data_IF_615778646092
#
_entry.id   IF_615778646092
#
_cell.length_a   1.000
_cell.length_b   1.000
_cell.length_c   1.000
_cell.angle_alpha   90.00
_cell.angle_beta   90.00
_cell.angle_gamma   90.00
#
_symmetry.space_group_name_H-M   'P 1'
#
loop_
_entity.id
_entity.type
_entity.pdbx_description
1 polymer ?
#
# COMPACT_ATOMS: atom_id res chain seq x y z
N UNK A 1 3.72 -0.59 -35.60
CA UNK A 1 2.39 -0.09 -35.28
C UNK A 1 1.97 -0.52 -33.78
N UNK A 2 2.60 -1.32 -33.28
CA UNK A 2 1.94 -1.78 -32.30
C UNK A 2 2.60 -1.24 -30.90
N UNK A 3 3.39 -0.52 -30.98
CA UNK A 3 4.47 0.38 -30.30
C UNK A 3 3.80 1.42 -29.50
N UNK A 4 2.94 2.30 -30.08
CA UNK A 4 2.02 3.49 -29.71
C UNK A 4 1.03 3.22 -29.07
N UNK A 5 0.41 2.33 -29.01
CA UNK A 5 -0.95 1.42 -28.23
C UNK A 5 -0.43 1.02 -26.74
N UNK A 6 0.63 0.56 -26.53
CA UNK A 6 1.30 -0.22 -24.96
C UNK A 6 1.81 1.13 -24.20
N UNK A 7 1.95 1.99 -24.81
CA UNK A 7 2.69 3.24 -23.91
C UNK A 7 1.02 4.17 -23.76
N UNK A 8 0.27 3.88 -24.17
CA UNK A 8 -0.88 4.98 -23.90
C UNK A 8 -2.23 4.22 -22.97
N UNK A 9 -1.95 2.57 -23.05
CA UNK A 9 -2.96 1.64 -22.03
C UNK A 9 -1.43 2.01 -20.84
N UNK A 10 -0.88 2.09 -21.02
CA UNK A 10 0.27 1.68 -19.24
C UNK A 10 0.37 3.14 -18.90
N UNK A 11 0.09 4.65 -19.58
CA UNK A 11 -0.04 5.79 -19.34
C UNK A 11 -1.51 6.09 -18.47
N UNK A 12 -2.85 5.36 -19.52
CA UNK A 12 -3.82 5.57 -18.50
C UNK A 12 -3.95 4.75 -17.32
N UNK A 13 -3.22 3.51 -17.01
CA UNK A 13 -3.20 3.08 -15.87
C UNK A 13 -2.48 3.78 -14.90
N UNK A 14 -1.17 3.99 -15.16
CA UNK A 14 -0.72 5.19 -14.51
C UNK A 14 -1.33 6.56 -14.72
N UNK A 15 -2.80 6.73 -14.45
CA UNK A 15 -2.76 8.35 -13.96
C UNK A 15 -1.91 8.83 -12.73
N UNK A 16 -0.78 9.65 -13.33
CA UNK A 16 0.16 10.50 -12.57
C UNK A 16 -1.08 10.91 -11.32
N UNK A 17 -0.16 10.65 -10.09
CA UNK A 17 -0.66 10.82 -9.12
C UNK A 17 -1.46 12.04 -9.19
N UNK A 18 -2.99 12.30 -8.98
CA UNK A 18 -3.73 13.50 -8.65
C UNK A 18 -3.44 14.13 -7.55
N UNK A 19 -3.00 15.06 -7.30
CA UNK A 19 -2.23 15.82 -6.01
C UNK A 19 -3.42 15.90 -5.19
N UNK A 20 -3.67 15.21 -4.39
CA UNK A 20 -4.43 15.15 -2.93
C UNK A 20 -4.41 16.09 -1.81
N UNK A 21 -5.72 16.79 -1.39
CA UNK A 21 -5.47 17.23 -0.20
C UNK A 21 -5.83 16.40 0.65
N UNK A 22 -4.54 16.07 1.58
CA UNK A 22 -4.40 15.29 2.79
C UNK A 22 -4.43 16.40 4.19
N UNK A 23 -4.95 15.69 5.45
CA UNK A 23 -5.34 16.05 6.50
C UNK A 23 -4.39 14.91 7.29
N UNK A 24 -3.19 14.95 7.94
CA UNK A 24 -2.80 13.89 8.97
C UNK A 24 -2.69 14.71 10.45
N UNK A 25 -3.60 13.96 11.28
CA UNK A 25 -3.58 13.95 12.36
C UNK A 25 -2.61 13.39 13.41
N UNK A 26 -1.60 14.12 13.91
CA UNK A 26 -0.75 12.84 14.98
C UNK A 26 0.58 12.90 14.04
N UNK A 27 1.84 13.51 13.93
CA UNK A 27 2.80 13.79 13.75
C UNK A 27 4.16 12.73 14.51
N UNK A 28 3.82 11.95 15.52
CA UNK A 28 4.64 11.08 15.63
C UNK A 28 5.31 10.55 14.91
N UNK A 29 6.75 9.28 15.19
CA UNK A 29 7.56 8.30 14.43
C UNK A 29 6.60 7.80 13.23
N UNK A 30 5.29 7.26 13.47
CA UNK A 30 4.82 6.88 12.18
C UNK A 30 3.88 8.27 11.15
N UNK A 31 3.72 8.76 12.05
CA UNK A 31 3.14 10.35 11.25
C UNK A 31 4.11 10.68 10.47
N UNK A 32 4.93 11.41 10.98
CA UNK A 32 6.54 11.79 10.40
C UNK A 32 6.99 11.11 8.74
N UNK A 33 7.12 9.49 9.53
CA UNK A 33 7.37 9.04 8.28
C UNK A 33 6.28 8.83 6.49
N UNK A 34 4.93 9.19 7.15
CA UNK A 34 3.81 9.27 6.43
C UNK A 34 4.00 10.60 5.81
N UNK A 35 4.05 11.54 6.19
CA UNK A 35 3.64 13.14 5.65
C UNK A 35 4.94 13.02 4.67
N UNK A 36 6.53 12.52 5.37
CA UNK A 36 7.44 12.69 4.50
C UNK A 36 7.42 11.99 2.80
N UNK A 37 7.02 10.78 3.03
CA UNK A 37 6.19 9.95 1.76
C UNK A 37 5.06 10.60 0.85
N UNK A 38 4.37 11.43 1.42
CA UNK A 38 3.15 11.97 1.06
C UNK A 38 3.64 13.49 0.46
N UNK A 39 4.54 13.95 0.99
CA UNK A 39 5.22 15.13 0.40
C UNK A 39 5.83 14.98 -1.13
N UNK A 40 7.09 14.09 -0.88
CA UNK A 40 7.83 13.27 -1.51
C UNK A 40 6.57 12.90 -3.41
N UNK A 41 5.67 12.84 -3.24
CA UNK A 41 4.49 12.22 -3.79
C UNK A 41 4.22 13.13 -4.28
N UNK A 42 4.20 14.58 -4.10
CA UNK A 42 3.41 15.54 -4.28
C UNK A 42 2.45 16.34 -4.25
N UNK A 43 1.95 15.38 -2.80
CA UNK A 43 0.83 15.95 -2.20
C UNK A 43 0.60 16.90 -1.30
N UNK A 44 -0.77 17.78 -1.14
CA UNK A 44 -0.76 18.86 -0.37
C UNK A 44 -1.23 18.68 1.07
N UNK A 45 -0.23 18.47 2.25
CA UNK A 45 -0.11 17.94 3.53
C UNK A 45 -0.52 18.99 4.40
N UNK A 46 -1.71 19.08 5.24
CA UNK A 46 -1.65 19.73 6.29
C UNK A 46 -1.33 18.62 7.46
N UNK A 47 -1.10 19.04 8.67
CA UNK A 47 -0.23 18.52 9.79
C UNK A 47 -0.94 19.28 11.29
N UNK A 48 -1.87 17.96 12.09
CA UNK A 48 -2.46 18.63 13.35
C UNK A 48 -1.59 18.24 14.31
N UNK A 49 -1.04 18.78 15.29
CA UNK A 49 -0.25 17.94 16.15
C UNK A 49 -0.53 18.89 17.51
N UNK A 50 -0.91 18.12 18.66
CA UNK A 50 -1.52 18.80 19.52
C UNK A 50 -0.11 19.46 20.65
N UNK A 51 0.85 18.74 20.62
CA UNK A 51 2.40 19.40 20.98
C UNK A 51 2.99 19.87 20.34
N UNK A 52 3.32 20.98 20.29
CA UNK A 52 4.77 21.97 19.57
C UNK A 52 5.66 22.13 19.38
N UNK A 53 6.09 21.47 20.22
CA UNK A 53 7.95 20.89 20.20
C UNK A 53 8.11 19.36 19.40
N UNK A 54 6.59 18.60 19.24
CA UNK A 54 6.76 17.65 18.12
C UNK A 54 6.52 18.16 16.88
N UNK A 55 5.51 19.36 16.68
CA UNK A 55 5.51 19.99 15.52
C UNK A 55 6.79 20.55 14.86
N UNK A 56 6.91 21.39 15.43
CA UNK A 56 8.56 22.50 15.48
C UNK A 56 9.72 21.12 14.85
N UNK A 57 9.49 19.93 15.51
CA UNK A 57 10.82 18.90 14.84
C UNK A 57 10.53 18.53 13.43
N UNK A 58 8.99 18.78 12.44
CA UNK A 58 8.81 18.38 11.04
C UNK A 58 9.65 19.70 10.56
N UNK A 59 10.84 19.07 9.45
CA UNK A 59 11.95 19.30 8.56
C UNK A 59 11.24 20.79 7.75
N UNK A 60 11.76 21.73 8.02
CA UNK A 60 11.70 22.92 7.30
C UNK A 60 11.94 22.71 5.85
N UNK A 61 12.13 21.70 5.19
CA UNK A 61 12.30 21.45 3.53
C UNK A 61 11.11 20.45 3.01
N UNK A 62 10.11 20.00 4.18
CA UNK A 62 8.72 19.58 3.54
C UNK A 62 7.84 20.69 3.20
N UNK A 63 7.32 20.78 2.19
CA UNK A 63 6.28 21.46 1.70
C UNK A 63 4.88 21.02 2.41
N UNK A 64 4.73 21.45 3.97
CA UNK A 64 3.52 21.00 4.51
C UNK A 64 2.77 22.10 5.35
N UNK A 65 1.63 22.20 5.97
CA UNK A 65 1.33 23.30 6.38
C UNK A 65 0.69 22.65 7.92
N UNK A 66 1.74 23.15 8.85
CA UNK A 66 1.36 22.62 10.52
C UNK A 66 0.36 23.40 11.81
N UNK A 67 -0.53 22.81 12.04
CA UNK A 67 -1.12 23.23 12.81
C UNK A 67 -1.32 22.56 14.46
N UNK A 68 -1.21 23.88 15.00
CA UNK A 68 -1.12 23.53 16.61
C UNK A 68 -2.34 23.09 17.00
N UNK A 69 -2.68 21.75 17.35
CA UNK A 69 -3.90 21.42 17.86
C UNK A 69 -4.45 20.33 18.43
N UNK A 70 -5.85 19.75 18.67
CA UNK A 70 -6.23 18.49 18.73
C UNK A 70 -6.80 17.83 17.73
N UNK A 71 -6.46 17.47 17.12
CA UNK A 71 -7.68 16.12 15.99
C UNK A 71 -8.49 15.83 16.22
N UNK A 72 -9.53 15.41 17.13
CA UNK A 72 -10.36 15.88 17.96
C UNK A 72 -10.90 16.99 18.16
N UNK A 73 -10.61 18.01 17.73
CA UNK A 73 -11.31 19.31 17.95
C UNK A 73 -11.62 19.22 16.40
N UNK A 74 -12.79 19.48 16.07
CA UNK A 74 -13.75 20.21 15.45
C UNK A 74 -13.12 20.91 14.09
N UNK A 75 -13.03 22.14 15.37
CA UNK A 75 -12.79 23.72 14.44
C UNK A 75 -10.99 23.34 14.40
N UNK A 76 -10.26 22.69 14.62
CA UNK A 76 -8.90 22.68 14.61
C UNK A 76 -8.53 21.43 13.38
N UNK A 77 -9.78 20.53 12.91
CA UNK A 77 -10.08 19.76 11.67
C UNK A 77 -10.58 20.26 10.84
N UNK A 78 -11.67 21.66 10.86
CA UNK A 78 -12.25 22.31 10.27
C UNK A 78 -10.85 23.79 9.22
N UNK A 79 -10.44 24.14 10.59
CA UNK A 79 -9.01 25.34 9.76
C UNK A 79 -7.78 24.46 8.96
N UNK A 80 -7.91 22.63 9.48
CA UNK A 80 -6.90 21.74 8.50
C UNK A 80 -7.67 21.64 7.11
N UNK A 81 -8.35 22.16 7.07
CA UNK A 81 -9.28 21.97 5.32
C UNK A 81 -9.64 20.34 5.53
N UNK A 82 -10.41 19.48 6.41
CA UNK A 82 -10.96 18.28 6.23
C UNK A 82 -12.26 18.24 5.37
N UNK A 83 -13.21 19.32 5.86
CA UNK A 83 -14.46 19.27 4.88
C UNK A 83 -13.79 19.20 3.52
N UNK A 84 -12.52 19.46 2.90
CA UNK A 84 -12.27 19.36 1.51
C UNK A 84 -11.20 18.33 1.03
N UNK A 85 -10.87 17.78 1.95
CA UNK A 85 -10.16 17.09 1.81
C UNK A 85 -10.18 15.63 1.27
N UNK A 86 -9.31 15.30 0.73
CA UNK A 86 -9.57 13.68 -0.53
C UNK A 86 -9.16 12.87 0.78
N UNK A 87 -8.11 13.01 1.92
CA UNK A 87 -7.86 12.37 2.54
C UNK A 87 -7.73 12.33 4.05
N UNK A 88 -7.90 11.80 5.36
CA UNK A 88 -8.01 12.18 6.56
C UNK A 88 -7.23 11.29 7.24
N UNK A 89 -6.06 11.41 7.70
CA UNK A 89 -5.80 10.10 8.42
C UNK A 89 -4.77 10.33 9.65
N UNK A 90 -5.47 9.98 10.43
CA UNK A 90 -5.07 9.83 11.90
C UNK A 90 -4.15 8.53 12.54
N UNK A 91 -3.08 8.97 13.19
CA UNK A 91 -1.82 8.46 13.52
C UNK A 91 -1.36 8.76 14.94
N UNK A 92 -2.64 9.40 16.02
CA UNK A 92 -1.59 9.77 16.87
C UNK A 92 -1.09 8.70 17.73
N UNK A 93 -0.85 9.25 19.30
CA UNK A 93 -0.37 8.02 20.48
C UNK A 93 -1.66 7.17 20.43
N UNK A 94 -2.54 7.07 20.68
CA UNK A 94 -4.03 6.17 20.88
C UNK A 94 -5.09 5.78 20.01
N UNK A 95 -5.45 4.38 19.93
CA UNK A 95 -6.81 4.38 18.97
C UNK A 95 -7.78 5.08 18.80
N UNK A 96 -8.44 4.76 20.21
CA UNK A 96 -9.87 5.49 20.42
C UNK A 96 -9.82 7.41 20.01
N UNK A 97 -8.41 8.14 20.17
CA UNK A 97 -8.31 9.22 19.06
C UNK A 97 -8.56 9.02 17.76
N UNK A 98 -8.21 8.39 17.52
CA UNK A 98 -7.74 8.28 16.06
C UNK A 98 -9.34 7.72 14.94
N UNK A 99 -9.48 6.74 15.75
CA UNK A 99 -11.37 6.76 15.43
C UNK A 99 -12.08 7.45 15.09
N UNK A 100 -12.32 8.68 16.37
CA UNK A 100 -12.72 9.88 16.35
C UNK A 100 -12.31 11.01 15.36
N UNK A 101 -11.21 11.28 15.06
CA UNK A 101 -10.46 12.19 14.28
C UNK A 101 -11.32 11.32 12.81
N UNK A 102 -11.15 10.14 12.55
CA UNK A 102 -12.18 9.84 11.32
C UNK A 102 -13.30 10.31 11.28
N UNK A 103 -13.64 9.73 12.07
CA UNK A 103 -15.08 9.97 12.16
C UNK A 103 -15.63 11.54 12.19
N UNK A 104 -14.97 12.20 12.99
CA UNK A 104 -15.32 13.61 12.76
C UNK A 104 -14.98 14.43 11.06
N UNK A 105 -13.48 13.77 10.49
CA UNK A 105 -13.22 14.00 9.18
C UNK A 105 -14.40 13.94 8.12
N UNK A 106 -14.74 12.72 8.48
CA UNK A 106 -16.07 12.33 7.74
C UNK A 106 -17.22 13.42 7.59
N UNK A 107 -17.70 13.19 9.07
CA UNK A 107 -18.96 14.25 9.28
C UNK A 107 -18.50 15.63 8.59
N UNK A 108 -17.28 15.79 8.33
CA UNK A 108 -17.37 17.17 7.92
C UNK A 108 -16.99 17.45 6.81
N UNK A 109 -16.99 15.89 5.76
CA UNK A 109 -17.23 16.15 4.47
C UNK A 109 -15.95 15.57 3.76
N UNK A 110 -14.62 15.02 4.40
CA UNK A 110 -13.44 14.13 4.01
C UNK A 110 -14.30 12.81 2.98
N UNK A 111 -13.56 12.82 1.87
CA UNK A 111 -13.81 11.76 0.55
C UNK A 111 -13.02 10.06 1.71
N UNK A 112 -12.38 9.96 1.90
CA UNK A 112 -11.57 8.74 2.69
C UNK A 112 -11.08 9.31 4.15
N UNK A 113 -10.98 8.50 4.54
CA UNK A 113 -11.00 8.31 6.28
C UNK A 113 -9.95 6.94 6.36
N UNK A 114 -8.31 7.13 6.81
CA UNK A 114 -7.85 6.26 7.42
C UNK A 114 -7.02 6.13 9.16
N UNK A 115 -7.31 5.33 9.80
CA UNK A 115 -7.27 5.22 11.43
C UNK A 115 -6.55 4.32 11.70
N UNK A 116 -5.17 4.44 12.03
CA UNK A 116 -4.16 3.61 12.72
C UNK A 116 -4.74 3.34 14.44
N UNK A 117 -4.86 1.90 13.98
CA UNK A 117 -5.33 1.02 14.93
C UNK A 117 -4.34 -0.15 15.54
N UNK A 118 -3.86 -0.05 16.81
CA UNK A 118 -2.72 -0.78 17.12
C UNK A 118 -3.37 -1.97 17.84
N UNK A 119 -4.62 -1.82 18.88
CA UNK A 119 -4.76 -2.74 19.94
C UNK A 119 -5.72 -4.18 19.03
N UNK A 120 -5.41 -5.21 19.20
CA UNK A 120 -6.03 -6.39 18.43
C UNK A 120 -7.73 -5.89 19.05
N UNK A 121 -8.73 -5.66 19.55
CA UNK A 121 -9.46 -6.15 19.90
C UNK A 121 -10.55 -4.87 18.98
N UNK A 122 -10.01 -3.76 18.89
CA UNK A 122 -10.71 -3.02 17.43
C UNK A 122 -10.13 -3.97 16.25
N UNK A 123 -9.40 -4.64 15.83
CA UNK A 123 -9.84 -5.44 14.79
C UNK A 123 -10.82 -6.22 15.01
N UNK A 124 -11.14 -7.23 16.09
CA UNK A 124 -12.38 -8.12 16.13
C UNK A 124 -13.71 -7.00 15.52
N UNK A 125 -13.69 -5.98 15.88
CA UNK A 125 -15.08 -4.84 15.24
C UNK A 125 -14.68 -4.25 14.30
N UNK A 126 -13.53 -4.88 13.72
CA UNK A 126 -13.08 -3.56 12.34
C UNK A 126 -13.77 -3.70 11.31
N UNK A 127 -15.08 -4.70 11.07
CA UNK A 127 -16.20 -4.28 10.49
C UNK A 127 -16.88 -3.88 10.80
N UNK A 128 -18.03 -3.79 11.96
CA UNK A 128 -18.55 -2.59 12.21
C UNK A 128 -17.89 -1.00 12.02
N UNK A 129 -17.04 -1.17 12.64
CA UNK A 129 -16.04 0.40 12.17
C UNK A 129 -16.11 0.70 10.87
N UNK A 130 -15.51 0.24 10.04
CA UNK A 130 -15.37 0.40 8.49
C UNK A 130 -17.33 0.72 8.33
N UNK A 131 -18.03 -0.40 7.90
CA UNK A 131 -19.39 -0.03 7.43
C UNK A 131 -20.17 0.45 8.54
N UNK A 132 -20.52 0.49 9.86
CA UNK A 132 -21.36 0.80 10.23
C UNK A 132 -20.93 2.53 10.80
N UNK A 133 -19.89 2.57 11.34
CA UNK A 133 -19.44 3.90 11.31
C UNK A 133 -18.29 4.77 10.24
N UNK A 134 -18.18 3.79 9.00
CA UNK A 134 -18.31 4.54 8.06
C UNK A 134 -16.47 4.83 7.32
N UNK A 135 -15.54 4.00 8.47
CA UNK A 135 -14.11 4.32 8.05
C UNK A 135 -13.58 4.24 6.71
N UNK A 136 -12.95 4.30 5.93
CA UNK A 136 -12.34 3.87 5.29
C UNK A 136 -11.32 2.63 5.19
N UNK A 137 -10.36 2.99 6.07
CA UNK A 137 -9.23 1.91 6.31
C UNK A 137 -9.36 1.92 7.93
N UNK A 138 -8.97 0.94 8.39
CA UNK A 138 -8.03 1.30 9.30
C UNK A 138 -6.64 0.41 9.17
N UNK A 139 -5.70 0.74 9.98
CA UNK A 139 -4.39 -0.03 9.39
C UNK A 139 -3.46 -0.26 10.34
N UNK A 140 -3.15 -1.52 11.08
CA UNK A 140 -1.85 -1.55 11.93
C UNK A 140 -0.99 -1.79 11.07
N UNK A 141 0.07 -0.69 11.28
CA UNK A 141 1.49 -0.96 11.04
C UNK A 141 2.60 -2.00 11.51
N UNK A 142 2.19 -2.09 12.59
CA UNK A 142 3.02 -3.17 13.08
C UNK A 142 2.71 -4.52 12.83
N UNK A 143 1.63 -4.98 12.44
CA UNK A 143 1.23 -6.09 12.13
C UNK A 143 1.34 -6.20 11.24
N UNK A 144 1.26 -5.10 9.88
CA UNK A 144 2.23 -5.55 8.75
C UNK A 144 3.29 -5.87 8.46
N UNK A 145 4.50 -5.06 9.46
CA UNK A 145 5.46 -5.14 8.91
C UNK A 145 5.67 -6.10 9.93
N UNK A 146 5.27 -7.23 10.92
CA UNK A 146 5.18 -8.57 11.34
C UNK A 146 4.96 -9.16 10.51
N UNK A 147 4.17 -8.79 9.77
CA UNK A 147 3.42 -10.08 8.40
C UNK A 147 4.27 -10.49 7.68
N UNK A 148 5.12 -8.86 7.02
CA UNK A 148 6.19 -8.95 6.17
C UNK A 148 7.19 -9.69 6.39
N UNK A 149 7.94 -9.36 7.34
CA UNK A 149 8.96 -10.25 8.19
C UNK A 149 8.75 -11.90 8.48
N UNK A 150 7.59 -12.15 8.53
CA UNK A 150 7.36 -13.56 8.74
C UNK A 150 7.13 -14.08 7.45
N UNK A 151 6.62 -13.55 6.54
CA UNK A 151 6.85 -13.87 4.48
C UNK A 151 7.97 -14.11 4.32
N UNK A 152 8.63 -12.66 4.52
CA UNK A 152 10.21 -12.85 3.89
C UNK A 152 11.10 -14.24 4.71
N UNK A 153 10.92 -14.68 5.56
CA UNK A 153 11.38 -15.95 6.50
C UNK A 153 10.37 -17.37 5.42
N UNK A 154 9.11 -17.23 4.89
CA UNK A 154 9.03 -18.56 4.53
C UNK A 154 9.30 -18.80 3.24
N UNK A 155 9.64 -17.39 2.46
CA UNK A 155 10.51 -17.55 1.00
C UNK A 155 11.43 -16.85 0.81
N UNK A 156 12.57 -18.15 -0.26
CA UNK A 156 13.60 -17.94 -0.04
C UNK A 156 14.15 -16.28 -0.36
N UNK A 157 15.13 -15.70 -0.53
CA UNK A 157 15.52 -14.54 -0.42
C UNK A 157 15.56 -14.00 -2.46
N UNK A 158 15.27 -15.30 -3.01
CA UNK A 158 15.02 -14.98 -4.11
C UNK A 158 13.74 -14.99 -5.07
N UNK A 159 12.93 -15.29 -4.20
CA UNK A 159 10.94 -15.25 -4.78
C UNK A 159 10.74 -13.98 -3.81
N UNK A 160 10.01 -13.42 -4.88
CA UNK A 160 9.00 -12.15 -4.41
C UNK A 160 7.83 -12.59 -4.52
N UNK A 161 7.06 -12.53 -3.02
CA UNK A 161 5.53 -12.56 -3.47
C UNK A 161 4.77 -11.53 -3.17
N UNK A 162 3.68 -11.52 -3.76
CA UNK A 162 2.73 -10.42 -3.95
C UNK A 162 1.85 -10.68 -3.46
N UNK A 163 0.79 -10.66 -2.77
CA UNK A 163 -0.61 -11.30 -2.40
C UNK A 163 -1.56 -10.03 -2.90
N UNK A 164 -2.74 -11.02 -3.22
CA UNK A 164 -3.69 -10.48 -4.15
C UNK A 164 -5.38 -10.51 -3.48
N UNK A 165 -6.26 -10.05 -3.92
CA UNK A 165 -7.66 -10.44 -3.97
C UNK A 165 -7.79 -11.22 -2.08
N UNK A 166 -7.28 -10.23 -1.16
CA UNK A 166 -7.08 -10.55 0.45
C UNK A 166 -6.73 -11.66 0.78
N UNK A 167 -5.34 -12.02 0.23
CA UNK A 167 -4.55 -13.13 0.21
C UNK A 167 -5.09 -14.49 -0.19
N UNK A 168 -5.93 -14.61 -1.41
CA UNK A 168 -6.39 -15.44 -1.77
C UNK A 168 -5.81 -15.92 -3.15
N UNK A 169 -5.17 -15.03 -3.35
CA UNK A 169 -4.30 -14.99 -4.63
C UNK A 169 -2.58 -14.70 -4.35
N UNK A 170 -1.55 -15.69 -5.05
CA UNK A 170 -0.57 -15.29 -4.55
C UNK A 170 0.44 -14.88 -5.98
N UNK A 171 1.45 -14.11 -5.70
CA UNK A 171 1.95 -13.96 -7.76
C UNK A 171 3.16 -13.56 -7.09
N UNK A 172 4.07 -14.72 -7.61
CA UNK A 172 5.22 -14.95 -7.33
C UNK A 172 6.45 -15.05 -8.53
N UNK A 173 7.35 -13.91 -8.12
CA UNK A 173 8.51 -13.68 -9.01
C UNK A 173 9.62 -14.61 -8.36
N UNK A 174 10.12 -14.99 -9.68
CA UNK A 174 11.47 -15.65 -9.31
C UNK A 174 12.27 -15.51 -10.34
N UNK A 175 13.59 -16.01 -10.35
CA UNK A 175 14.78 -15.77 -11.47
C UNK A 175 14.84 -17.54 -11.71
N UNK A 176 15.11 -18.08 -12.97
CA UNK A 176 15.42 -19.89 -13.01
C UNK A 176 16.55 -19.52 -12.58
N UNK A 177 17.52 -20.43 -12.30
CA UNK A 177 18.59 -20.86 -11.67
C UNK A 177 19.49 -21.72 -12.65
N UNK A 178 20.82 -22.05 -12.56
CA UNK A 178 21.34 -22.79 -13.48
C UNK A 178 20.84 -24.13 -12.99
N UNK A 179 20.55 -24.66 -12.01
CA UNK A 179 20.35 -25.72 -11.71
C UNK A 179 18.57 -26.06 -11.11
N UNK A 180 18.12 -24.95 -11.67
CA UNK A 180 16.53 -25.18 -11.86
C UNK A 180 15.99 -26.53 -12.72
N UNK A 181 15.20 -26.95 -12.35
CA UNK A 181 14.25 -27.89 -12.68
C UNK A 181 13.74 -27.80 -13.72
N UNK A 182 13.19 -26.80 -13.99
CA UNK A 182 12.70 -25.81 -15.01
C UNK A 182 12.76 -25.33 -16.29
N UNK A 183 14.61 -25.25 -16.22
CA UNK A 183 15.19 -24.50 -17.23
C UNK A 183 15.24 -26.11 -18.26
N UNK A 184 15.01 -25.47 -19.30
CA UNK A 184 15.12 -26.40 -20.50
C UNK A 184 13.39 -27.09 -20.95
N UNK A 185 12.71 -26.40 -20.14
CA UNK A 185 11.11 -27.50 -20.27
C UNK A 185 10.10 -26.72 -21.12
N UNK A 186 9.02 -27.02 -21.39
CA UNK A 186 7.99 -27.13 -21.46
C UNK A 186 6.64 -26.64 -20.59
N UNK A 187 6.33 -25.47 -20.50
CA UNK A 187 5.03 -25.04 -19.49
C UNK A 187 4.13 -26.39 -19.16
N UNK A 188 3.65 -26.72 -20.27
CA UNK A 188 2.64 -27.97 -20.10
C UNK A 188 3.28 -28.82 -19.43
N UNK A 189 4.97 -29.36 -19.81
CA UNK A 189 5.86 -30.25 -19.05
C UNK A 189 5.07 -29.76 -17.91
N UNK A 190 5.58 -28.84 -17.28
CA UNK A 190 5.66 -28.45 -15.69
C UNK A 190 4.28 -28.67 -15.10
N UNK A 191 3.59 -27.81 -15.69
CA UNK A 191 2.16 -28.53 -15.21
C UNK A 191 1.56 -29.77 -14.89
N UNK A 192 1.51 -30.55 -15.83
CA UNK A 192 1.50 -31.56 -15.60
C UNK A 192 2.06 -32.38 -14.29
N UNK A 193 3.55 -32.07 -13.96
CA UNK A 193 4.09 -32.42 -12.71
C UNK A 193 3.69 -32.03 -11.49
N UNK A 194 3.17 -30.81 -11.69
CA UNK A 194 2.99 -29.91 -10.48
C UNK A 194 1.90 -30.07 -9.68
N UNK A 195 1.87 -30.90 -8.84
CA UNK A 195 0.56 -31.04 -7.96
C UNK A 195 -0.52 -29.64 -7.25
N UNK A 196 -0.09 -28.32 -7.78
CA UNK A 196 -0.80 -27.78 -7.77
C UNK A 196 -1.56 -26.91 -8.96
N UNK A 197 -2.05 -25.97 -8.82
CA UNK A 197 -2.57 -25.60 -10.61
C UNK A 197 -1.97 -24.03 -10.02
N UNK A 198 -0.67 -23.87 -10.74
CA UNK A 198 -0.27 -22.74 -10.83
C UNK A 198 -0.29 -21.86 -12.80
N UNK A 199 -0.46 -20.76 -12.76
CA UNK A 199 -0.23 -20.03 -13.42
C UNK A 199 0.61 -19.09 -14.42
N UNK A 200 1.57 -19.47 -14.61
CA UNK A 200 2.64 -18.94 -15.87
C UNK A 200 2.39 -17.74 -16.30
N UNK A 201 2.22 -16.25 -15.86
CA UNK A 201 1.44 -15.07 -16.23
C UNK A 201 2.72 -14.79 -16.90
N UNK A 202 3.71 -14.16 -17.00
CA UNK A 202 4.86 -13.17 -17.60
C UNK A 202 6.50 -14.04 -17.42
N UNK A 203 7.10 -13.99 -18.54
CA UNK A 203 8.40 -14.55 -18.61
C UNK A 203 9.22 -13.08 -18.81
N UNK A 204 9.71 -12.52 -18.12
CA UNK A 204 11.27 -11.51 -18.54
C UNK A 204 12.29 -11.94 -18.92
N UNK A 205 12.80 -12.33 -19.99
CA UNK A 205 14.39 -12.77 -20.91
C UNK A 205 14.61 -11.81 -21.38
N UNK A 206 15.94 -11.23 -20.53
CA UNK A 206 17.00 -10.16 -20.97
C UNK A 206 15.78 -8.82 -20.88
N UNK A 207 15.96 -8.49 -21.93
CA UNK A 207 14.98 -6.96 -21.89
C UNK A 207 13.47 -7.46 -22.65
N UNK A 208 12.87 -8.60 -22.82
CA UNK A 208 12.07 -8.85 -23.57
C UNK A 208 10.78 -9.30 -22.63
N UNK A 209 9.65 -9.19 -23.01
CA UNK A 209 8.28 -9.86 -22.15
C UNK A 209 7.83 -10.82 -22.79
N UNK A 210 7.56 -11.20 -22.09
CA UNK A 210 6.74 -12.56 -22.95
C UNK A 210 5.81 -12.94 -22.05
N UNK A 211 4.35 -12.92 -22.95
CA UNK A 211 3.21 -13.77 -22.18
C UNK A 211 3.26 -15.18 -22.80
N UNK A 212 3.31 -16.57 -21.85
CA UNK A 212 4.01 -17.70 -22.27
C UNK A 212 2.62 -18.08 -22.48
N UNK A 213 2.51 -19.48 -23.73
CA UNK A 213 2.24 -19.94 -24.10
C UNK A 213 2.23 -21.73 -23.60
N UNK A 214 1.73 -22.90 -23.41
CA UNK A 214 1.79 -24.16 -23.04
C UNK A 214 3.23 -24.69 -23.76
N UNK A 215 3.33 -24.37 -24.86
CA UNK A 215 4.78 -24.42 -26.09
C UNK A 215 5.65 -23.45 -25.19
N UNK A 216 5.94 -22.87 -24.36
CA UNK A 216 6.21 -22.17 -24.38
C UNK A 216 8.00 -22.70 -23.39
N UNK A 217 9.32 -22.55 -23.76
CA UNK A 217 10.66 -23.24 -23.06
C UNK A 217 10.84 -22.43 -21.91
N UNK A 218 10.95 -22.66 -20.62
CA UNK A 218 11.69 -21.71 -19.75
C UNK A 218 12.86 -21.78 -20.21
N UNK A 219 13.77 -20.68 -19.96
CA UNK A 219 15.36 -21.21 -19.96
C UNK A 219 15.75 -20.19 -18.54
N UNK A 220 17.32 -20.77 -18.55
CA UNK A 220 18.33 -20.00 -17.43
C UNK A 220 18.39 -18.51 -17.55
N UNK A 221 17.92 -18.07 -16.30
CA UNK A 221 17.94 -16.41 -16.34
C UNK A 221 16.66 -15.93 -16.56
N UNK A 222 16.07 -16.80 -16.96
CA UNK A 222 14.08 -16.01 -17.19
C UNK A 222 13.76 -15.48 -15.69
N UNK A 223 13.53 -14.65 -15.71
CA UNK A 223 12.52 -14.26 -14.62
C UNK A 223 11.23 -14.67 -14.74
N UNK A 224 10.55 -15.30 -13.82
CA UNK A 224 8.98 -15.81 -13.93
C UNK A 224 8.22 -14.76 -13.03
N UNK A 225 6.64 -14.63 -13.50
CA UNK A 225 5.64 -14.02 -12.53
C UNK A 225 5.03 -15.64 -12.35
N UNK A 226 4.43 -15.98 -11.34
CA UNK A 226 3.42 -17.14 -11.26
C UNK A 226 2.62 -16.49 -10.49
N UNK A 227 1.08 -17.09 -10.82
CA UNK A 227 0.01 -17.22 -9.74
C UNK A 227 -0.52 -18.28 -9.36
N UNK A 228 -0.63 -18.83 -8.15
CA UNK A 228 -1.16 -19.53 -7.26
C UNK A 228 -2.35 -19.11 -6.70
#
# INVERSE_FOLDING_TARGET
>A
MVSRLETATVDALYTGGTVMNIVVAGVGKAGHALVRQLDAEGHDVTVIESKSQVLEQTPDYLDVIGLQGSGTDVDVLREAGAAKANLVIAATSTDEPDIVICLLGRGLGAQRTIARIRNPEFHKSSRLIKNDLGLSMLINPENAAASEIVRSLHYSSKVKVYLFAKGRMELAETRVGRESWLSGRKINEIAQRSMTSVQFCIIQRDQEVIIPGGETVIQEGDKLSVAA
#
